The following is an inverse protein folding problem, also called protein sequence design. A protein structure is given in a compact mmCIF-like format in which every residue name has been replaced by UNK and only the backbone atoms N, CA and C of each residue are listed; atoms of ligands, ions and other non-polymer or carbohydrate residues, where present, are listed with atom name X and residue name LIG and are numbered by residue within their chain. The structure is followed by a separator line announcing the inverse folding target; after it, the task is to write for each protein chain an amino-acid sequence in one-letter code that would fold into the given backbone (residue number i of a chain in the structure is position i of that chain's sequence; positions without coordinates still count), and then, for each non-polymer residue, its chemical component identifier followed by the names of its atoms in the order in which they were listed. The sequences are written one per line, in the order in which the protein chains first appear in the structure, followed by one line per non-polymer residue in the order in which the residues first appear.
data_IF_004041393396
#
_entry.id   IF_004041393396
#
_cell.length_a   1.000
_cell.length_b   1.000
_cell.length_c   1.000
_cell.angle_alpha   90.00
_cell.angle_beta   90.00
_cell.angle_gamma   90.00
#
_symmetry.space_group_name_H-M   'P 1'
#
loop_
_entity.id
_entity.type
_entity.pdbx_description
1 polymer ?
#
# COMPACT_ATOMS: atom_id res chain seq x y z
N UNK A 1 38.85 -31.62 -6.73
CA UNK A 1 37.71 -30.55 -6.45
C UNK A 1 36.81 -31.02 -7.82
N UNK A 2 35.96 -31.66 -7.18
CA UNK A 2 34.69 -32.74 -7.56
C UNK A 2 34.09 -32.09 -8.81
N UNK A 3 33.63 -31.93 -10.31
CA UNK A 3 33.24 -31.73 -11.33
C UNK A 3 31.64 -31.39 -11.14
N UNK A 4 31.22 -30.13 -10.88
CA UNK A 4 29.40 -30.11 -10.33
C UNK A 4 29.32 -30.58 -11.80
N UNK A 5 28.33 -31.64 -11.93
CA UNK A 5 27.77 -31.85 -13.26
C UNK A 5 26.87 -30.76 -14.19
N UNK A 6 27.22 -30.97 -15.27
CA UNK A 6 26.66 -30.77 -16.19
C UNK A 6 25.18 -30.33 -16.34
N UNK A 7 24.42 -31.11 -15.57
CA UNK A 7 23.50 -30.56 -15.28
C UNK A 7 22.74 -30.06 -13.59
N UNK A 8 23.84 -29.94 -13.17
CA UNK A 8 23.87 -29.42 -11.62
C UNK A 8 23.91 -28.16 -12.19
N UNK A 9 24.82 -27.32 -13.09
CA UNK A 9 25.18 -26.40 -13.79
C UNK A 9 23.67 -25.89 -14.55
N UNK A 10 23.37 -26.69 -15.34
CA UNK A 10 22.22 -26.01 -16.46
C UNK A 10 20.96 -25.73 -15.41
N UNK A 11 20.94 -26.39 -14.03
CA UNK A 11 19.53 -26.15 -13.14
C UNK A 11 20.06 -25.09 -12.47
N UNK A 12 20.92 -24.57 -11.82
CA UNK A 12 21.58 -23.69 -11.80
C UNK A 12 21.26 -22.36 -12.11
N UNK A 13 21.33 -22.49 -13.48
CA UNK A 13 20.93 -21.24 -14.53
C UNK A 13 19.52 -21.33 -14.48
N UNK A 14 19.27 -22.23 -15.00
CA UNK A 14 17.76 -22.55 -14.94
C UNK A 14 16.82 -21.79 -13.96
N UNK A 15 16.80 -22.37 -12.47
CA UNK A 15 16.74 -21.62 -11.44
C UNK A 15 16.93 -20.06 -11.21
N UNK A 16 18.27 -19.83 -11.92
CA UNK A 16 18.38 -18.28 -11.52
C UNK A 16 17.12 -17.40 -12.39
N UNK A 17 17.13 -17.85 -13.54
CA UNK A 17 16.19 -17.44 -14.80
C UNK A 17 14.97 -17.82 -14.51
N UNK A 18 14.14 -18.52 -13.62
CA UNK A 18 13.15 -18.65 -13.48
C UNK A 18 12.86 -17.77 -12.34
N UNK A 19 13.45 -17.29 -11.02
CA UNK A 19 13.14 -16.72 -10.27
C UNK A 19 13.83 -14.80 -10.88
N UNK A 20 14.06 -14.92 -11.63
CA UNK A 20 14.20 -13.44 -12.40
C UNK A 20 12.97 -13.20 -12.86
N UNK A 21 12.38 -13.89 -13.83
CA UNK A 21 11.39 -14.01 -14.56
C UNK A 21 10.05 -14.04 -13.22
N UNK A 22 9.69 -14.74 -12.84
CA UNK A 22 8.52 -14.64 -11.57
C UNK A 22 9.07 -13.64 -10.95
N UNK A 23 9.99 -12.56 -10.21
CA UNK A 23 9.99 -11.53 -9.43
C UNK A 23 9.96 -10.38 -10.28
N UNK A 24 10.12 -10.29 -12.13
CA UNK A 24 9.88 -9.22 -13.11
C UNK A 24 8.51 -9.30 -12.85
N UNK A 25 7.59 -10.28 -13.52
CA UNK A 25 6.34 -10.81 -13.18
C UNK A 25 5.38 -10.18 -12.04
N UNK A 26 5.99 -10.19 -10.68
CA UNK A 26 5.01 -9.99 -9.69
C UNK A 26 5.35 -8.11 -9.40
N UNK A 27 6.53 -7.92 -10.00
CA UNK A 27 6.53 -6.37 -9.70
C UNK A 27 6.00 -5.39 -10.53
N UNK A 28 5.64 -6.52 -12.06
CA UNK A 28 4.90 -5.67 -13.23
C UNK A 28 3.31 -5.76 -12.52
N UNK A 29 2.67 -6.75 -12.05
CA UNK A 29 1.48 -6.68 -11.53
C UNK A 29 1.20 -5.68 -10.57
N UNK A 30 2.34 -5.56 -9.75
CA UNK A 30 2.53 -4.52 -8.75
C UNK A 30 2.33 -3.06 -8.96
N UNK A 31 3.26 -2.63 -9.82
CA UNK A 31 2.93 -1.24 -10.77
C UNK A 31 1.97 -1.22 -11.51
N UNK A 32 1.32 -2.44 -12.06
CA UNK A 32 0.11 -1.93 -12.82
C UNK A 32 -1.20 -1.54 -11.89
N UNK A 33 -1.17 -2.75 -10.48
CA UNK A 33 -1.93 -2.08 -9.39
C UNK A 33 -1.50 -0.38 -8.91
N UNK A 34 -0.02 0.04 -9.03
CA UNK A 34 0.18 1.22 -8.15
C UNK A 34 -0.22 2.38 -9.66
N UNK A 35 -0.18 1.90 -10.77
CA UNK A 35 -1.38 3.04 -11.24
C UNK A 35 -1.96 2.80 -11.45
N UNK A 36 -3.08 2.01 -11.12
CA UNK A 36 -4.71 2.00 -11.20
C UNK A 36 -5.20 2.70 -10.14
N UNK A 37 -4.29 2.44 -8.86
CA UNK A 37 -4.46 3.32 -7.49
C UNK A 37 -4.25 5.07 -7.51
N UNK A 38 -3.22 5.19 -8.87
CA UNK A 38 -3.05 6.76 -9.03
C UNK A 38 -4.19 6.90 -9.47
N UNK A 39 -4.52 6.19 -10.86
CA UNK A 39 -5.68 7.05 -11.54
C UNK A 39 -7.00 7.22 -10.85
N UNK A 40 -7.36 6.31 -9.83
CA UNK A 40 -8.58 6.03 -8.92
C UNK A 40 -8.40 7.39 -8.00
N UNK A 41 -7.23 7.71 -7.51
CA UNK A 41 -6.57 8.59 -7.10
C UNK A 41 -7.09 10.04 -7.54
N UNK A 42 -6.70 10.44 -8.72
CA UNK A 42 -6.62 11.29 -9.38
C UNK A 42 -8.70 11.70 -9.80
N UNK A 43 -8.76 10.50 -9.90
CA UNK A 43 -10.39 11.07 -10.86
C UNK A 43 -11.13 11.71 -9.36
N UNK A 44 -11.48 10.77 -8.18
CA UNK A 44 -12.26 10.77 -7.00
C UNK A 44 -11.63 12.31 -6.09
N UNK A 45 -9.98 12.30 -6.54
CA UNK A 45 -10.06 13.82 -6.12
C UNK A 45 -10.80 14.90 -6.30
N UNK A 46 -11.00 15.39 -8.00
CA UNK A 46 -11.96 16.24 -7.97
C UNK A 46 -13.09 16.28 -7.72
N UNK A 47 -14.01 14.77 -7.68
CA UNK A 47 -14.89 14.56 -6.57
C UNK A 47 -15.10 14.89 -5.15
N UNK A 48 -14.07 13.99 -4.88
CA UNK A 48 -13.98 14.17 -2.92
C UNK A 48 -13.79 15.75 -2.62
N UNK A 49 -12.88 16.91 -3.23
CA UNK A 49 -12.75 17.98 -3.19
C UNK A 49 -13.71 18.91 -3.32
N UNK A 50 -14.56 18.47 -4.25
CA UNK A 50 -15.71 19.55 -4.34
C UNK A 50 -17.00 18.85 -3.24
N UNK A 51 -17.06 17.89 -2.85
CA UNK A 51 -18.06 17.53 -1.95
C UNK A 51 -17.31 17.48 -0.47
N UNK A 52 -16.80 17.46 -0.26
CA UNK A 52 -15.87 16.74 1.16
C UNK A 52 -15.51 17.80 1.81
N UNK A 53 -14.48 18.82 1.13
CA UNK A 53 -13.12 20.15 1.23
C UNK A 53 -12.09 19.12 1.59
N UNK A 54 -12.11 17.70 1.57
CA UNK A 54 -11.17 17.11 2.33
C UNK A 54 -10.15 16.37 1.28
N UNK A 55 -8.75 16.01 1.23
CA UNK A 55 -8.21 15.78 0.67
C UNK A 55 -7.58 14.80 0.81
N UNK A 56 -7.90 14.31 1.71
CA UNK A 56 -7.10 12.97 2.61
C UNK A 56 -7.15 12.13 2.01
N UNK A 57 -7.93 11.15 1.59
CA UNK A 57 -8.06 9.70 1.01
C UNK A 57 -7.78 10.01 -0.64
N UNK A 58 -7.95 10.30 -1.18
CA UNK A 58 -7.42 10.93 -2.89
C UNK A 58 -5.88 10.96 -2.69
N UNK A 59 -5.17 12.10 -1.91
CA UNK A 59 -3.96 11.97 -2.25
C UNK A 59 -2.94 10.99 -0.99
N UNK A 60 -3.89 10.58 -0.25
CA UNK A 60 -3.15 9.42 0.33
C UNK A 60 -3.00 8.09 -0.68
N UNK A 61 -4.00 7.79 -1.78
CA UNK A 61 -4.06 6.92 -2.96
C UNK A 61 -3.18 7.14 -3.72
N UNK A 62 -3.05 8.66 -4.21
CA UNK A 62 -1.81 8.94 -5.21
C UNK A 62 -0.64 8.81 -4.71
N UNK A 63 -0.15 9.23 -3.45
CA UNK A 63 1.25 8.78 -3.05
C UNK A 63 2.05 7.34 -2.60
N UNK A 64 0.77 6.75 -2.33
CA UNK A 64 0.92 5.28 -2.10
C UNK A 64 0.88 4.96 -3.31
N UNK A 65 0.03 4.84 -4.43
CA UNK A 65 0.26 4.46 -6.04
C UNK A 65 1.92 4.59 -6.20
N UNK A 66 2.18 6.42 -6.50
CA UNK A 66 3.44 6.51 -6.63
C UNK A 66 4.71 5.81 -5.89
N UNK A 67 4.86 5.59 -4.79
CA UNK A 67 5.33 4.81 -4.04
C UNK A 67 5.34 3.28 -5.07
N UNK A 68 4.60 2.80 -4.40
CA UNK A 68 4.74 1.39 -5.60
C UNK A 68 5.42 1.46 -6.80
N UNK A 69 4.72 2.11 -7.86
CA UNK A 69 5.30 2.19 -9.18
C UNK A 69 7.13 2.25 -9.06
N UNK A 70 7.18 3.46 -7.80
CA UNK A 70 9.09 3.63 -7.76
C UNK A 70 9.74 2.17 -7.46
N UNK A 71 9.21 1.49 -6.27
CA UNK A 71 9.67 0.48 -5.88
C UNK A 71 9.86 -0.92 -6.46
N UNK A 72 8.62 -0.60 -7.65
CA UNK A 72 8.55 -1.69 -8.44
C UNK A 72 9.46 -1.74 -9.47
N UNK A 73 9.36 -0.24 -9.95
CA UNK A 73 10.75 -0.02 -11.22
C UNK A 73 12.04 0.11 -11.24
N UNK A 74 12.19 0.06 -9.64
CA UNK A 74 13.49 -0.18 -9.22
C UNK A 74 13.45 -1.45 -8.93
N UNK A 75 12.73 -2.72 -8.64
CA UNK A 75 13.22 -3.72 -8.83
C UNK A 75 13.36 -4.28 -9.85
N UNK A 76 12.23 -4.57 -11.39
CA UNK A 76 12.37 -4.37 -12.19
C UNK A 76 13.82 -4.19 -13.08
N UNK A 77 13.98 -2.69 -13.30
CA UNK A 77 15.73 -2.27 -13.44
C UNK A 77 16.47 -3.23 -12.76
N UNK A 78 16.33 -3.41 -11.41
CA UNK A 78 17.45 -4.49 -10.88
C UNK A 78 17.30 -5.97 -11.47
N UNK A 79 16.37 -6.49 -11.69
CA UNK A 79 16.37 -7.87 -12.33
C UNK A 79 17.05 -7.53 -13.86
N UNK A 80 17.10 -6.81 -14.41
CA UNK A 80 17.12 -6.49 -16.23
C UNK A 80 19.14 -6.10 -15.94
N UNK A 81 18.97 -4.99 -15.37
CA UNK A 81 20.67 -4.57 -15.32
C UNK A 81 21.64 -5.84 -14.35
N UNK A 82 20.73 -6.51 -13.78
CA UNK A 82 21.52 -7.81 -13.11
C UNK A 82 22.45 -6.93 -11.87
N UNK A 83 22.41 -5.97 -11.35
CA UNK A 83 22.76 -4.81 -10.35
C UNK A 83 22.58 -5.42 -9.08
N UNK A 84 23.63 -5.84 -8.45
CA UNK A 84 23.65 -5.76 -6.74
C UNK A 84 22.94 -4.66 -5.31
N UNK A 85 23.64 -3.79 -6.51
CA UNK A 85 23.40 -2.37 -5.68
C UNK A 85 21.67 -2.10 -5.91
N UNK A 86 21.26 -2.54 -7.02
CA UNK A 86 19.69 -1.78 -7.26
C UNK A 86 18.90 -2.68 -6.33
N UNK A 87 19.50 -4.17 -6.34
CA UNK A 87 18.55 -5.26 -5.21
C UNK A 87 18.54 -4.07 -3.72
N UNK A 88 19.99 -4.07 -3.47
CA UNK A 88 20.04 -3.36 -1.93
C UNK A 88 18.89 -2.22 -1.90
N UNK A 89 18.81 -1.02 -3.12
CA UNK A 89 17.74 -0.20 -2.80
C UNK A 89 16.79 -0.81 -2.58
N UNK A 90 16.18 -1.42 -3.70
CA UNK A 90 14.98 -2.26 -3.70
C UNK A 90 14.48 -2.76 -2.14
N UNK A 91 15.44 -3.63 -1.80
CA UNK A 91 15.27 -4.29 -0.19
C UNK A 91 15.22 -3.09 0.70
N UNK A 92 16.02 -1.73 0.49
CA UNK A 92 15.61 -1.10 2.25
C UNK A 92 14.37 -0.62 1.82
N UNK A 93 14.19 0.08 0.44
CA UNK A 93 13.14 0.34 0.53
C UNK A 93 11.77 -0.20 0.71
N UNK A 94 11.67 -1.56 0.61
CA UNK A 94 10.78 -2.46 1.05
C UNK A 94 10.48 -2.87 2.48
N UNK A 95 11.86 -3.12 2.90
CA UNK A 95 12.22 -3.68 4.38
C UNK A 95 11.48 -1.93 5.08
N UNK A 96 11.79 -0.94 4.71
CA UNK A 96 11.46 0.61 5.30
C UNK A 96 9.42 0.45 5.18
N UNK A 97 9.21 0.10 4.15
CA UNK A 97 7.52 0.40 3.92
C UNK A 97 6.58 -0.90 5.07
N UNK A 98 7.47 -1.95 5.11
CA UNK A 98 7.23 -3.39 6.12
C UNK A 98 6.96 -2.56 7.62
N UNK A 99 8.08 -1.69 7.57
CA UNK A 99 8.36 -1.42 9.33
C UNK A 99 6.97 -0.31 9.29
N UNK A 100 6.57 0.56 8.52
CA UNK A 100 5.51 1.66 8.74
C UNK A 100 4.36 0.87 8.17
N UNK A 101 4.56 0.01 7.93
CA UNK A 101 2.98 -0.75 7.63
C UNK A 101 2.52 -1.98 9.19
N UNK A 102 3.15 -2.09 9.84
CA UNK A 102 3.23 -2.61 10.71
C UNK A 102 2.86 -2.06 12.23
N UNK A 103 3.62 -0.91 12.45
CA UNK A 103 2.88 0.60 12.91
C UNK A 103 1.76 0.72 12.58
N UNK A 104 1.50 0.80 11.49
CA UNK A 104 0.06 1.07 11.61
C UNK A 104 -0.95 0.04 11.68
N UNK A 105 -0.67 -1.41 11.61
CA UNK A 105 -1.77 -2.20 11.19
C UNK A 105 -1.86 -2.57 12.99
N UNK A 106 -0.38 -2.35 13.81
CA UNK A 106 -0.44 -2.30 15.49
C UNK A 106 -1.34 -1.02 16.16
N UNK A 107 -1.56 0.06 15.70
CA UNK A 107 -2.46 0.89 16.47
C UNK A 107 -3.79 0.98 15.46
N UNK A 108 -4.32 0.56 14.53
CA UNK A 108 -5.10 -0.32 13.71
C UNK A 108 -6.23 -1.07 14.74
N UNK A 109 -5.07 -1.93 15.42
CA UNK A 109 -5.42 -3.61 16.00
C UNK A 109 -5.49 -3.16 17.81
N UNK A 110 -4.71 -1.89 18.15
CA UNK A 110 -4.33 -2.41 19.62
C UNK A 110 -5.58 -0.78 20.04
N UNK A 111 -6.78 0.26 19.25
CA UNK A 111 -7.38 0.91 19.54
C UNK A 111 -8.42 0.61 19.37
N UNK A 112 -9.05 -0.39 19.55
CA UNK A 112 -11.08 -0.54 18.99
C UNK A 112 -12.15 0.20 19.39
N UNK A 113 -11.55 0.89 20.54
CA UNK A 113 -12.60 1.53 21.23
C UNK A 113 -12.72 3.00 21.61
N UNK A 114 -11.46 3.44 21.30
CA UNK A 114 -11.74 5.26 21.30
C UNK A 114 -12.31 5.87 20.01
N UNK A 115 -13.22 4.92 19.62
CA UNK A 115 -13.95 5.32 18.04
C UNK A 115 -14.90 6.53 18.31
N UNK A 116 -16.07 5.99 19.06
CA UNK A 116 -16.97 6.82 19.51
C UNK A 116 -16.73 8.03 20.08
N UNK A 117 -15.99 8.59 20.94
CA UNK A 117 -15.51 9.98 21.50
C UNK A 117 -14.71 10.73 20.02
N UNK A 118 -13.83 10.16 19.24
CA UNK A 118 -13.57 10.59 18.16
C UNK A 118 -14.58 11.11 16.91
N UNK A 119 -16.00 9.82 16.87
CA UNK A 119 -16.84 10.15 15.63
C UNK A 119 -17.56 11.32 16.43
N UNK A 120 -17.71 12.00 17.75
CA UNK A 120 -18.59 12.71 18.45
C UNK A 120 -17.68 13.68 18.14
N UNK A 121 -16.37 14.08 18.35
CA UNK A 121 -15.39 15.42 17.64
C UNK A 121 -15.43 15.32 16.57
N UNK A 122 -15.59 14.70 15.56
CA UNK A 122 -15.80 14.40 14.06
C UNK A 122 -16.94 15.14 13.80
N UNK A 123 -17.81 14.93 14.21
CA UNK A 123 -19.34 15.08 13.99
C UNK A 123 -19.42 16.34 13.93
N UNK A 124 -19.31 16.71 15.63
CA UNK A 124 -19.24 18.24 16.00
C UNK A 124 -18.53 19.03 15.08
N UNK A 125 -17.40 18.83 14.88
CA UNK A 125 -16.78 19.53 13.69
C UNK A 125 -17.20 20.06 12.20
N UNK A 126 -17.81 18.53 11.68
CA UNK A 126 -18.72 18.78 10.78
C UNK A 126 -19.80 19.20 11.04
N UNK A 127 -20.72 19.40 11.40
CA UNK A 127 -21.50 20.13 11.79
C UNK A 127 -21.50 21.54 11.57
N UNK A 128 -20.64 21.75 12.51
CA UNK A 128 -20.29 23.20 12.22
C UNK A 128 -19.61 23.92 10.96
N UNK A 129 -18.93 23.45 10.73
CA UNK A 129 -18.19 24.16 9.38
C UNK A 129 -18.75 23.40 7.70
N UNK A 130 -19.02 22.11 8.08
CA UNK A 130 -19.33 21.02 6.80
C UNK A 130 -20.53 20.41 6.86
N UNK A 131 -21.82 20.77 6.85
CA UNK A 131 -22.86 20.42 7.19
C UNK A 131 -23.15 19.33 5.92
N UNK A 132 -22.95 19.55 4.50
CA UNK A 132 -23.15 18.32 3.18
C UNK A 132 -22.50 17.47 3.41
N UNK A 133 -21.44 17.27 4.35
CA UNK A 133 -20.86 16.03 4.25
C UNK A 133 -21.97 15.09 5.63
N UNK A 134 -22.35 15.92 6.24
CA UNK A 134 -23.27 15.11 7.69
C UNK A 134 -24.38 14.66 6.59
N UNK A 135 -25.33 15.23 5.79
CA UNK A 135 -25.88 14.97 4.50
C UNK A 135 -25.93 13.88 3.65
N UNK A 136 -24.72 14.13 3.42
CA UNK A 136 -24.48 12.80 2.53
C UNK A 136 -24.06 11.41 3.79
N UNK A 137 -23.25 11.46 4.87
CA UNK A 137 -23.33 10.11 5.59
C UNK A 137 -24.82 9.99 6.24
N UNK A 138 -25.76 10.82 6.59
CA UNK A 138 -26.84 10.48 6.88
C UNK A 138 -27.87 9.80 5.62
N UNK A 139 -27.81 10.37 4.33
CA UNK A 139 -28.07 9.25 3.00
C UNK A 139 -27.54 7.75 2.59
N UNK A 140 -26.15 7.97 2.93
CA UNK A 140 -25.31 6.62 2.62
C UNK A 140 -25.82 5.52 3.80
N UNK A 141 -25.49 6.26 4.84
CA UNK A 141 -25.54 5.04 6.11
C UNK A 141 -27.33 4.65 6.45
N UNK A 142 -28.12 5.82 6.29
CA UNK A 142 -29.71 5.66 6.41
C UNK A 142 -30.05 6.02 8.23
N UNK A 143 -29.47 6.93 8.30
CA UNK A 143 -29.80 7.66 9.85
C UNK A 143 -29.72 8.52 10.13
N UNK A 144 -30.01 9.56 10.95
CA UNK A 144 -30.71 10.98 11.16
C UNK A 144 -29.54 11.11 12.52
N UNK A 145 -29.10 12.49 12.47
CA UNK A 145 -28.45 12.99 13.61
C UNK A 145 -27.04 11.85 14.24
N UNK A 146 -26.70 12.78 15.11
CA UNK A 146 -25.14 11.68 15.50
C UNK A 146 -25.38 9.65 16.55
N UNK A 147 -26.07 10.90 18.22
CA UNK A 147 -26.76 9.59 18.92
C UNK A 147 -28.17 9.66 18.44
N UNK A 148 -28.54 11.04 18.05
CA UNK A 148 -30.64 10.74 18.03
C UNK A 148 -30.62 11.30 17.03
N UNK A 149 -31.70 10.93 16.50
CA UNK A 149 -32.65 11.87 15.08
C UNK A 149 -32.54 13.88 15.42
N UNK A 150 -32.29 13.56 16.73
CA UNK A 150 -32.47 15.24 16.66
C UNK A 150 -30.99 16.15 17.17
N UNK A 151 -30.11 14.85 17.27
CA UNK A 151 -28.74 15.25 17.67
C UNK A 151 -27.76 15.93 16.54
N UNK A 152 -27.80 16.88 16.24
CA UNK A 152 -26.48 17.56 15.24
C UNK A 152 -26.91 16.78 13.86
N UNK A 153 -28.68 16.53 13.53
CA UNK A 153 -28.95 16.07 12.52
C UNK A 153 -28.95 17.00 11.11
N UNK A 154 -28.89 16.58 9.93
CA UNK A 154 -28.69 17.68 8.82
C UNK A 154 -29.53 16.74 7.94
N UNK A 155 -30.72 17.57 7.46
CA UNK A 155 -31.42 18.42 7.93
C UNK A 155 -32.02 18.17 9.03
N UNK A 156 -32.29 19.05 10.17
CA UNK A 156 -32.60 18.97 11.31
C UNK A 156 -34.08 18.01 11.95
N UNK A 157 -34.61 17.52 10.59
CA UNK A 157 -35.95 17.24 10.17
C UNK A 157 -36.17 15.89 9.70
N UNK A 158 -34.99 15.25 9.35
CA UNK A 158 -34.65 13.72 8.80
C UNK A 158 -35.40 12.93 9.00
N UNK A 159 -35.86 12.53 10.21
CA UNK A 159 -36.71 11.78 11.10
C UNK A 159 -38.34 11.79 10.32
N UNK A 160 -38.56 13.38 9.90
CA UNK A 160 -39.96 13.12 9.43
C UNK A 160 -40.43 13.51 8.61
N UNK A 161 -39.36 14.26 7.56
CA UNK A 161 -39.35 14.15 6.19
C UNK A 161 -39.83 12.38 5.57
N UNK A 162 -41.02 12.48 4.83
CA UNK A 162 -41.33 11.08 4.19
C UNK A 162 -40.03 10.72 3.29
N UNK A 163 -39.51 11.56 2.95
CA UNK A 163 -38.23 11.30 1.96
C UNK A 163 -36.96 10.47 2.48
N UNK A 164 -36.94 10.15 3.80
CA UNK A 164 -35.79 9.69 4.71
C UNK A 164 -36.47 9.37 5.58
N UNK A 165 -37.25 9.39 6.19
CA UNK A 165 -37.31 8.81 7.23
C UNK A 165 -36.92 7.76 8.23
N UNK A 166 -35.61 8.33 8.59
CA UNK A 166 -34.26 7.59 9.52
C UNK A 166 -34.44 7.84 11.05
N UNK A 167 -35.17 6.62 11.74
CA UNK A 167 -35.45 7.34 13.46
C UNK A 167 -34.35 6.79 14.04
N UNK A 168 -33.06 6.73 13.69
CA UNK A 168 -31.84 5.68 14.55
C UNK A 168 -30.88 7.17 14.27
N UNK A 169 -30.36 6.92 14.91
CA UNK A 169 -28.89 7.78 15.99
C UNK A 169 -27.47 7.48 14.77
N UNK A 170 -26.78 8.16 14.13
CA UNK A 170 -25.68 7.31 13.09
C UNK A 170 -24.81 6.96 14.02
N UNK A 171 -24.20 6.94 14.62
CA UNK A 171 -23.17 6.27 15.54
C UNK A 171 -23.75 4.94 16.03
N UNK A 172 -24.23 3.99 16.00
CA UNK A 172 -24.37 2.71 15.94
C UNK A 172 -23.92 2.12 14.47
N UNK A 173 -24.93 2.80 13.62
CA UNK A 173 -24.32 2.25 11.80
C UNK A 173 -22.46 2.50 11.61
N UNK A 174 -21.99 3.91 12.20
CA UNK A 174 -21.14 4.15 11.42
C UNK A 174 -19.98 3.45 12.34
N UNK A 175 -20.60 3.18 13.80
CA UNK A 175 -19.23 2.00 14.38
C UNK A 175 -19.35 0.51 13.35
N UNK A 176 -20.80 0.08 13.29
CA UNK A 176 -20.90 -0.98 12.56
C UNK A 176 -19.58 -0.87 10.98
N UNK A 177 -19.94 0.03 10.44
CA UNK A 177 -19.15 0.23 9.10
C UNK A 177 -17.23 0.44 9.65
N UNK A 178 -17.13 1.00 10.40
CA UNK A 178 -15.74 0.96 10.81
C UNK A 178 -15.28 -0.15 11.03
N UNK A 179 -16.23 -0.72 12.75
CA UNK A 179 -15.61 -1.87 12.98
C UNK A 179 -15.52 -3.31 11.40
N UNK A 180 -16.22 -2.96 10.47
CA UNK A 180 -16.25 -3.76 8.90
C UNK A 180 -15.07 -3.32 8.67
N UNK A 181 -14.74 -1.92 7.95
CA UNK A 181 -13.45 -1.33 7.32
C UNK A 181 -12.28 -1.84 8.06
N UNK A 182 -12.16 -1.69 9.59
CA UNK A 182 -11.09 -1.83 9.97
C UNK A 182 -10.56 -3.42 9.70
N UNK A 183 -11.74 -4.22 10.19
CA UNK A 183 -11.04 -5.91 10.00
C UNK A 183 -10.58 -6.15 8.79
N UNK A 184 -11.37 -5.34 7.52
CA UNK A 184 -10.64 -5.68 6.42
C UNK A 184 -9.59 -5.14 6.18
N UNK A 185 -9.31 -3.62 6.19
CA UNK A 185 -8.13 -3.21 6.34
C UNK A 185 -6.54 -4.04 7.05
N UNK A 186 -7.08 -4.60 8.30
CA UNK A 186 -7.01 -5.38 9.40
C UNK A 186 -6.09 -6.67 8.42
N UNK A 187 -6.77 -7.01 7.89
CA UNK A 187 -6.73 -8.92 6.90
C UNK A 187 -5.67 -8.41 5.56
N UNK A 188 -6.02 -6.86 5.16
CA UNK A 188 -5.83 -6.69 3.53
C UNK A 188 -3.92 -5.99 3.92
N UNK A 189 -3.64 -5.39 5.16
CA UNK A 189 -2.58 -5.17 5.54
C UNK A 189 -1.34 -6.47 6.33
N UNK A 190 -2.18 -7.10 6.62
CA UNK A 190 -1.16 -8.76 6.76
C UNK A 190 -1.37 -9.42 5.89
N UNK A 191 -1.87 -9.50 4.88
CA UNK A 191 -1.56 -10.26 3.49
C UNK A 191 -0.79 -9.70 2.05
N UNK A 192 -0.69 -8.17 2.47
CA UNK A 192 -0.04 -7.12 1.98
C UNK A 192 1.66 -7.72 2.49
N UNK A 193 1.66 -7.65 4.18
CA UNK A 193 2.65 -7.68 4.51
C UNK A 193 3.78 -9.41 3.94
N UNK A 194 3.12 -10.12 3.83
CA UNK A 194 3.64 -11.39 3.83
C UNK A 194 3.99 -11.49 2.20
N UNK A 195 2.77 -10.79 1.39
CA UNK A 195 3.74 -10.81 -0.21
C UNK A 195 4.81 -9.96 -0.36
N UNK A 196 5.08 -8.43 0.60
CA UNK A 196 6.27 -7.82 0.79
C UNK A 196 7.56 -8.56 1.06
N UNK A 197 7.15 -9.76 2.26
CA UNK A 197 8.61 -10.68 2.78
C UNK A 197 8.57 -11.22 1.60
N UNK A 198 7.63 -11.89 1.02
CA UNK A 198 8.07 -12.72 -0.46
C UNK A 198 9.19 -12.02 -1.16
N UNK A 199 8.28 -10.87 -1.76
CA UNK A 199 9.13 -9.71 -2.21
C UNK A 199 11.14 -9.67 -2.22
N UNK A 200 10.85 -9.28 -0.44
CA UNK A 200 12.20 -9.33 -0.46
C UNK A 200 13.05 -10.48 -0.14
N UNK A 201 12.63 -11.73 0.21
CA UNK A 201 13.41 -12.81 -0.01
C UNK A 201 13.89 -12.88 -1.36
N UNK A 202 13.42 -12.92 -2.38
CA UNK A 202 13.31 -12.81 -3.18
C UNK A 202 14.32 -11.94 -3.99
N UNK A 203 14.07 -10.89 -3.89
CA UNK A 203 15.40 -9.81 -4.01
C UNK A 203 16.46 -9.98 -3.13
N UNK A 204 16.58 -10.21 -1.92
CA UNK A 204 17.66 -10.53 -1.33
C UNK A 204 18.34 -11.91 -2.22
N UNK A 205 17.64 -13.22 -2.44
CA UNK A 205 18.27 -14.18 -3.31
C UNK A 205 18.63 -14.05 -4.32
N UNK A 206 17.86 -13.00 -5.19
CA UNK A 206 18.30 -12.13 -6.78
C UNK A 206 19.91 -11.32 -6.14
N UNK A 207 19.92 -10.39 -5.24
CA UNK A 207 21.23 -9.45 -4.70
C UNK A 207 21.97 -10.75 -4.32
N UNK A 208 22.21 -11.36 -3.25
CA UNK A 208 23.16 -12.65 -3.44
C UNK A 208 23.67 -13.62 -4.46
N UNK A 209 23.15 -13.80 -5.12
CA UNK A 209 23.59 -14.75 -6.34
C UNK A 209 24.35 -13.65 -7.51
N UNK A 210 23.77 -12.78 -7.41
CA UNK A 210 24.69 -11.46 -8.13
C UNK A 210 25.96 -10.73 -7.80
N UNK A 211 26.00 -10.56 -6.48
CA UNK A 211 27.04 -10.60 -5.63
C UNK A 211 28.37 -11.50 -5.88
N UNK A 212 27.62 -12.99 -5.20
CA UNK A 212 28.45 -14.04 -5.66
C UNK A 212 29.30 -14.10 -6.77
N UNK A 213 28.82 -13.81 -8.29
CA UNK A 213 29.02 -14.04 -9.46
C UNK A 213 29.64 -12.78 -9.44
N UNK A 214 29.76 -11.78 -9.04
CA UNK A 214 31.04 -10.34 -9.15
C UNK A 214 32.34 -11.00 -9.04
N UNK A 215 32.07 -11.37 -7.29
CA UNK A 215 33.40 -11.63 -6.48
C UNK A 215 33.88 -12.72 -7.23
N UNK A 216 33.51 -13.91 -7.87
CA UNK A 216 33.71 -14.86 -8.57
C UNK A 216 34.34 -14.51 -10.33
N UNK A 217 34.21 -13.19 -10.69
CA UNK A 217 34.38 -12.32 -11.76
C UNK A 217 35.55 -11.86 -11.43
N UNK A 218 35.95 -11.18 -10.10
CA UNK A 218 37.41 -10.46 -9.54
C UNK A 218 38.16 -11.01 -9.27
N UNK A 219 38.21 -12.72 -8.80
CA UNK A 219 39.33 -13.62 -8.44
C UNK A 219 40.28 -13.86 -9.60
N UNK A 220 39.96 -13.46 -10.96
CA UNK A 220 40.13 -14.43 -12.03
C UNK A 220 41.48 -13.48 -12.47
N UNK A 221 42.77 -13.78 -12.05
CA UNK A 221 44.20 -13.34 -12.22
C UNK A 221 44.20 -12.50 -13.50
N UNK A 222 44.18 -11.10 -13.60
CA UNK A 222 44.93 -10.82 -15.24
C UNK A 222 43.70 -9.92 -15.47
N UNK A 223 42.81 -9.36 -15.13
CA UNK A 223 41.58 -8.23 -15.51
C UNK A 223 41.79 -6.93 -14.97
N UNK A 224 42.79 -5.92 -13.87
CA UNK A 224 43.08 -5.61 -13.71
C UNK A 224 43.14 -3.97 -14.50
N UNK A 225 42.66 -4.13 -15.41
CA UNK A 225 43.23 -2.99 -16.37
C UNK A 225 42.63 -2.80 -17.20
N UNK A 226 41.23 -3.52 -17.47
CA UNK A 226 40.30 -2.86 -18.27
C UNK A 226 39.00 -1.45 -18.42
N UNK A 227 39.55 -0.27 -18.81
CA UNK A 227 38.68 0.93 -18.70
C UNK A 227 37.49 0.47 -18.71
N UNK A 228 36.63 -0.26 -19.24
CA UNK A 228 34.80 -0.51 -19.38
C UNK A 228 34.41 -0.53 -18.04
N UNK A 229 34.82 -0.62 -16.93
CA UNK A 229 34.42 -0.81 -15.78
C UNK A 229 34.87 0.72 -14.51
N UNK A 230 34.75 1.46 -15.15
CA UNK A 230 35.17 2.89 -14.43
C UNK A 230 33.78 3.95 -15.14
N UNK A 231 33.09 3.85 -15.92
CA UNK A 231 32.10 4.38 -16.26
C UNK A 231 30.92 4.54 -15.80
N UNK A 232 30.49 4.12 -14.69
CA UNK A 232 29.27 3.72 -14.15
C UNK A 232 29.49 3.34 -12.97
N UNK A 233 30.10 4.52 -12.01
CA UNK A 233 29.88 4.49 -10.58
C UNK A 233 29.11 5.87 -9.94
#
# INVERSE_FOLDING_TARGET
MAPTTFGEYLDRIGGTSMLRIVHMVLNGIAAAAGVFLIVMGVTNLFDMFKIFGGASLPISSIVLGSLVVLITTVGIVGSIKRSQQMFGTYSGLLTLLVLVQLVVLLVLWLRPHDVEARFSDVWEGLYKNDQDTIRSIEKDLKCCGFQSPVDMAVPDNCATKKHYGFSVGCVGPLEYQWRQRRCSALWAGFTMVGAQIVALLMGAELGRRYRLAREGYQRVPGREGSPLLRTNA
#
